data_IF_079431217812
#
_entry.id   IF_079431217812
#
_cell.length_a   1.000
_cell.length_b   1.000
_cell.length_c   1.000
_cell.angle_alpha   90.00
_cell.angle_beta   90.00
_cell.angle_gamma   90.00
#
_symmetry.space_group_name_H-M   'P 1'
#
loop_
_entity.id
_entity.type
_entity.pdbx_description
1 polymer ?
#
# COMPACT_ATOMS: atom_id res chain seq x y z
N UNK A 1 -5.63 -26.67 6.27
CA UNK A 1 -6.24 -25.55 6.35
C UNK A 1 -5.41 -24.23 6.55
N UNK A 2 -5.16 -23.49 5.52
CA UNK A 2 -3.85 -22.66 5.68
C UNK A 2 -4.78 -21.30 6.58
N UNK A 3 -4.69 -21.02 7.77
CA UNK A 3 -5.29 -19.90 8.68
C UNK A 3 -4.25 -18.73 8.44
N UNK A 4 -3.57 -18.46 7.16
CA UNK A 4 -2.75 -17.00 6.91
C UNK A 4 -3.57 -16.08 6.81
N UNK A 5 -4.09 -15.43 8.35
CA UNK A 5 -4.63 -14.23 8.76
C UNK A 5 -3.25 -12.85 8.20
N UNK A 6 -3.65 -11.98 7.06
CA UNK A 6 -2.97 -11.13 6.95
C UNK A 6 -2.39 -10.53 8.35
N UNK A 7 -1.33 -10.64 8.89
CA UNK A 7 -0.41 -9.74 9.94
C UNK A 7 -0.44 -8.69 9.67
N UNK A 8 -1.07 -7.67 10.03
CA UNK A 8 -1.02 -6.24 10.44
C UNK A 8 0.18 -5.43 10.21
N UNK A 9 1.08 -5.18 9.55
CA UNK A 9 2.01 -4.70 9.74
C UNK A 9 2.77 -4.06 11.08
N UNK A 10 3.68 -4.70 11.61
CA UNK A 10 3.97 -4.37 12.94
C UNK A 10 3.95 -2.35 12.91
N UNK A 11 3.06 -2.07 14.05
CA UNK A 11 3.15 -0.77 14.53
C UNK A 11 4.51 0.57 14.16
N UNK A 12 5.41 -0.51 15.12
CA UNK A 12 6.81 0.22 14.78
C UNK A 12 7.56 0.43 12.99
N UNK A 13 6.89 -0.59 12.29
CA UNK A 13 7.20 -0.37 10.69
C UNK A 13 6.23 1.23 10.12
N UNK A 14 5.02 1.27 10.71
CA UNK A 14 4.02 1.65 10.61
C UNK A 14 4.47 3.46 11.00
N UNK A 15 4.93 3.33 12.07
CA UNK A 15 5.82 5.05 12.55
C UNK A 15 6.44 5.45 11.72
N UNK A 16 7.82 4.34 11.64
CA UNK A 16 8.97 4.80 10.84
C UNK A 16 8.76 4.97 9.60
N UNK A 17 7.82 4.56 8.76
CA UNK A 17 7.31 4.77 7.33
C UNK A 17 6.82 6.42 7.42
N UNK A 18 5.68 6.12 8.37
CA UNK A 18 4.53 7.12 9.20
C UNK A 18 5.67 8.75 9.04
N UNK A 19 6.27 8.66 9.70
CA UNK A 19 6.84 9.77 9.80
C UNK A 19 8.08 10.27 8.89
N UNK A 20 8.77 9.54 7.65
CA UNK A 20 9.12 9.81 6.52
C UNK A 20 7.74 10.13 5.64
N UNK A 21 6.65 9.46 5.03
CA UNK A 21 5.81 9.48 4.41
C UNK A 21 4.89 10.76 4.31
N UNK A 22 4.67 11.43 5.39
CA UNK A 22 3.98 12.94 5.37
C UNK A 22 4.88 13.90 4.43
N UNK A 23 5.79 13.90 4.23
CA UNK A 23 6.90 14.36 3.03
C UNK A 23 6.68 14.28 1.75
N UNK A 24 4.83 14.37 1.12
CA UNK A 24 4.39 14.17 -0.31
C UNK A 24 4.87 12.53 -0.95
N UNK A 25 4.20 12.25 -1.33
CA UNK A 25 3.74 11.33 -1.92
C UNK A 25 4.60 11.61 -3.57
N UNK A 26 5.63 10.95 -4.23
CA UNK A 26 6.53 11.52 -5.05
C UNK A 26 5.30 11.38 -6.37
N UNK A 27 5.79 12.16 -7.03
CA UNK A 27 4.91 12.28 -8.21
C UNK A 27 4.60 11.30 -9.71
N UNK A 28 6.02 9.93 -9.10
CA UNK A 28 6.41 9.58 -10.04
C UNK A 28 6.16 8.14 -9.48
N UNK A 29 5.16 7.79 -8.20
CA UNK A 29 5.15 6.69 -7.78
C UNK A 29 3.98 5.54 -8.32
N UNK A 30 3.79 4.76 -8.88
CA UNK A 30 3.37 4.13 -9.55
C UNK A 30 1.79 3.86 -8.85
N UNK A 31 0.52 4.38 -9.22
CA UNK A 31 -0.59 4.37 -8.74
C UNK A 31 -1.78 3.44 -8.99
N UNK A 32 -1.93 3.18 -7.93
CA UNK A 32 -3.18 1.57 -8.00
C UNK A 32 -4.58 2.23 -7.74
N UNK A 33 -5.96 1.42 -7.85
CA UNK A 33 -7.12 1.92 -7.43
C UNK A 33 -7.78 0.12 -7.36
N UNK A 34 -8.37 -0.07 -6.09
CA UNK A 34 -8.71 -0.96 -5.52
C UNK A 34 -10.07 -1.16 -6.19
N UNK A 35 -10.98 -2.26 -6.11
CA UNK A 35 -12.77 -2.38 -6.24
C UNK A 35 -13.36 -1.19 -5.52
N UNK A 36 -12.84 -0.44 -4.67
CA UNK A 36 -13.46 0.42 -3.74
C UNK A 36 -13.25 2.05 -4.35
N UNK A 37 -12.44 2.02 -5.13
CA UNK A 37 -12.10 3.57 -5.65
C UNK A 37 -11.22 3.92 -4.67
N UNK A 38 -10.62 3.32 -3.91
CA UNK A 38 -9.31 3.97 -3.02
C UNK A 38 -7.93 4.08 -3.69
N UNK A 39 -7.32 5.25 -4.12
CA UNK A 39 -5.84 5.50 -4.62
C UNK A 39 -4.83 4.80 -3.81
N UNK A 40 -4.02 4.04 -4.25
CA UNK A 40 -2.86 3.58 -3.50
C UNK A 40 -1.28 3.55 -3.93
N UNK A 41 -0.06 4.24 -3.59
CA UNK A 41 0.66 4.81 -4.25
C UNK A 41 1.89 3.42 -3.75
N UNK A 42 2.37 2.66 -5.30
CA UNK A 42 3.30 1.83 -4.99
C UNK A 42 4.90 2.33 -4.58
N UNK A 43 4.97 2.26 -2.84
CA UNK A 43 6.05 3.35 -2.32
C UNK A 43 7.85 2.43 -3.36
N UNK A 44 8.69 3.09 -3.05
CA UNK A 44 9.80 2.44 -3.71
C UNK A 44 10.32 1.38 -1.95
N UNK A 45 9.81 1.46 -1.34
CA UNK A 45 9.94 0.26 0.06
C UNK A 45 9.76 -1.08 0.01
N UNK A 46 10.34 -2.01 0.22
CA UNK A 46 9.88 -3.56 -0.03
C UNK A 46 10.15 -3.73 1.49
N UNK A 47 9.44 -4.73 2.02
CA UNK A 47 9.36 -5.37 3.32
C UNK A 47 9.23 -7.30 2.99
N UNK A 48 9.97 -7.99 3.36
CA UNK A 48 9.35 -9.43 3.26
C UNK A 48 9.25 -9.92 1.81
N UNK A 49 10.15 -8.53 0.80
CA UNK A 49 10.38 -8.92 -0.65
C UNK A 49 8.90 -8.55 -1.46
N UNK A 50 8.05 -8.01 -0.99
CA UNK A 50 6.73 -7.18 -0.88
C UNK A 50 6.87 -5.83 -0.66
N UNK A 51 6.09 -4.63 -2.06
CA UNK A 51 6.08 -3.30 -1.64
C UNK A 51 5.67 -3.11 -0.46
N UNK A 52 5.58 -1.82 -0.26
CA UNK A 52 4.66 -1.09 1.00
C UNK A 52 3.91 -0.20 -0.04
N UNK A 53 2.46 0.43 0.08
CA UNK A 53 1.55 0.99 -0.32
C UNK A 53 1.25 2.60 0.90
N UNK A 54 1.28 3.42 -0.09
CA UNK A 54 0.91 4.36 1.02
C UNK A 54 -0.54 4.78 0.06
N UNK A 55 -1.59 4.82 1.10
CA UNK A 55 -3.07 5.35 0.47
C UNK A 55 -3.13 6.94 0.29
N UNK A 56 -3.62 6.98 -0.62
CA UNK A 56 -3.82 8.37 -1.64
C UNK A 56 -4.20 9.67 -0.30
N UNK A 57 -5.18 9.59 0.47
CA UNK A 57 -5.35 10.05 1.29
C UNK A 57 -6.56 9.52 2.09
N UNK A 58 -6.53 8.82 3.44
CA UNK A 58 -7.63 8.67 4.20
C UNK A 58 -7.36 7.82 5.60
N UNK A 59 -8.03 7.68 6.11
CA UNK A 59 -8.05 7.03 7.40
C UNK A 59 -7.41 5.37 7.39
N UNK A 60 -7.13 4.71 6.39
CA UNK A 60 -6.73 3.70 5.93
C UNK A 60 -5.03 3.38 6.11
N UNK A 61 -4.28 2.63 7.19
CA UNK A 61 -2.80 2.35 7.34
C UNK A 61 -2.32 2.19 6.02
N UNK A 62 -0.87 2.54 6.13
CA UNK A 62 -0.18 1.44 5.38
C UNK A 62 0.12 0.20 5.48
N UNK A 63 0.03 -0.32 4.09
CA UNK A 63 0.27 -1.82 4.23
C UNK A 63 1.03 -2.99 2.88
N UNK A 64 1.08 -3.58 2.86
CA UNK A 64 2.16 -4.34 1.77
C UNK A 64 0.58 -4.75 0.57
N UNK A 65 1.16 -4.70 -0.40
CA UNK A 65 0.55 -5.02 -1.76
C UNK A 65 -0.12 -5.91 -1.34
N UNK A 66 0.49 -7.15 -1.62
CA UNK A 66 -0.40 -8.04 -0.74
C UNK A 66 -1.54 -8.54 -0.01
N UNK A 67 -1.61 -7.55 0.93
CA UNK A 67 -2.48 -7.18 2.26
C UNK A 67 -2.93 -6.45 1.92
N UNK A 68 -2.97 -5.48 1.22
CA UNK A 68 -4.20 -4.54 0.64
C UNK A 68 -5.09 -4.88 -0.46
N UNK A 69 -4.44 -6.02 -1.46
CA UNK A 69 -4.77 -6.68 -2.21
C UNK A 69 -5.64 -7.85 -1.31
N UNK A 70 -5.19 -8.40 -0.79
CA UNK A 70 -6.06 -9.27 0.37
C UNK A 70 -7.38 -9.05 0.79
N UNK A 71 -7.31 -7.35 1.39
CA UNK A 71 -8.23 -6.81 2.16
C UNK A 71 -8.95 -6.12 1.64
N UNK A 72 -8.87 -5.62 0.19
CA UNK A 72 -9.55 -4.17 -0.84
C UNK A 72 -9.85 -5.28 -2.10
N UNK A 73 -9.54 -6.26 -2.19
CA UNK A 73 -9.14 -7.09 -3.78
C UNK A 73 -8.09 -6.36 -4.54
N UNK A 74 -8.47 -6.53 -5.63
CA UNK A 74 -7.45 -6.95 -6.81
C UNK A 74 -7.05 -5.21 -7.07
N UNK A 75 -5.39 -5.11 -6.86
CA UNK A 75 -5.32 -3.61 -6.97
C UNK A 75 -4.90 -3.58 -8.96
N UNK A 76 -5.44 -2.74 -9.63
CA UNK A 76 -5.71 -2.18 -10.78
C UNK A 76 -4.50 -0.99 -10.85
N UNK A 77 -4.09 -1.34 -12.15
CA UNK A 77 -2.75 0.24 -12.48
C UNK A 77 -3.90 1.35 -12.85
N UNK A 78 -3.73 2.50 -12.43
CA UNK A 78 -4.47 3.49 -13.11
C UNK A 78 -3.69 4.78 -14.08
N UNK A 79 -2.52 4.10 -13.78
CA UNK A 79 -1.91 5.21 -15.22
C UNK A 79 -1.85 3.56 -16.42
N UNK A 80 -2.33 4.44 -17.71
CA UNK A 80 -2.24 3.75 -19.19
C UNK A 80 -0.78 3.53 -19.07
N UNK A 81 -0.09 2.25 -19.07
CA UNK A 81 1.23 1.83 -19.63
C UNK A 81 1.51 2.00 -21.06
N UNK A 82 1.80 3.60 -21.40
CA UNK A 82 2.03 4.45 -22.28
C UNK A 82 3.20 3.73 -23.17
#
# INVERSE_FOLDING_TARGET
>A
MDDTRPTPIPDDIVSDICEDSLLTAPSTWPKYEDRDGETWWLTDYTHDGDHVMLPAPGDTPMMLRRDAEHLHGPLTTTQPTG
#
